data_IF_639096200122
#
_entry.id   IF_639096200122
#
_cell.length_a   1.000
_cell.length_b   1.000
_cell.length_c   1.000
_cell.angle_alpha   90.00
_cell.angle_beta   90.00
_cell.angle_gamma   90.00
#
_symmetry.space_group_name_H-M   'P 1'
#
loop_
_entity.id
_entity.type
_entity.pdbx_description
1 polymer ?
#
# COMPACT_ATOMS: atom_id res chain seq x y z
N UNK A 1 -3.12 -34.82 8.52
CA UNK A 1 -1.88 -34.81 10.06
C UNK A 1 -1.26 -33.27 10.41
N UNK A 2 -0.45 -32.48 8.94
CA UNK A 2 0.41 -31.18 9.46
C UNK A 2 -1.49 -30.18 10.02
N UNK A 3 -2.07 -29.95 9.42
CA UNK A 3 -2.84 -28.48 9.98
C UNK A 3 -3.43 -28.80 11.11
N UNK A 4 -3.81 -30.59 11.39
CA UNK A 4 -4.39 -30.65 12.57
C UNK A 4 -3.49 -30.38 14.08
N UNK A 5 -2.10 -30.60 13.73
CA UNK A 5 -0.74 -30.34 14.33
C UNK A 5 -0.73 -29.18 14.64
N UNK A 6 -1.09 -28.19 13.64
CA UNK A 6 -0.94 -26.72 13.87
C UNK A 6 -2.03 -26.07 14.45
N UNK A 7 -3.30 -26.55 14.28
CA UNK A 7 -4.39 -25.95 14.89
C UNK A 7 -4.77 -26.66 16.37
N UNK A 8 -4.21 -28.02 16.60
CA UNK A 8 -4.45 -28.22 17.91
C UNK A 8 -3.16 -27.40 18.65
N UNK A 9 -2.01 -27.09 18.42
CA UNK A 9 -1.29 -26.38 19.41
C UNK A 9 -1.53 -25.12 19.28
N UNK A 10 -2.49 -24.26 18.33
CA UNK A 10 -2.72 -22.97 18.52
C UNK A 10 -3.35 -22.74 19.79
N UNK A 11 -4.87 -24.18 19.64
CA UNK A 11 -5.90 -24.37 20.32
C UNK A 11 -5.27 -24.46 22.23
N UNK A 12 -3.96 -24.74 22.35
CA UNK A 12 -3.76 -25.17 23.44
C UNK A 12 -2.68 -23.82 23.76
N UNK A 13 -2.58 -23.05 23.34
CA UNK A 13 -1.93 -21.53 23.78
C UNK A 13 -3.12 -20.94 24.10
N UNK A 14 -4.42 -20.99 23.01
CA UNK A 14 -5.67 -20.12 23.62
C UNK A 14 -6.20 -20.37 24.83
N UNK A 15 -6.00 -21.64 25.05
CA UNK A 15 -6.87 -21.94 26.56
C UNK A 15 -5.95 -22.31 27.72
N UNK A 16 -4.95 -22.42 27.42
CA UNK A 16 -3.42 -22.10 28.25
C UNK A 16 -3.73 -20.78 29.03
N UNK A 17 -3.25 -19.63 27.97
CA UNK A 17 -3.45 -18.30 28.36
C UNK A 17 -4.57 -17.65 29.01
N UNK A 18 -5.88 -18.22 28.90
CA UNK A 18 -7.73 -18.27 29.39
C UNK A 18 -7.35 -18.59 31.03
N UNK A 19 -6.70 -19.30 31.16
CA UNK A 19 -6.46 -20.31 32.65
C UNK A 19 -5.57 -19.68 33.22
N UNK A 20 -4.41 -19.20 32.62
CA UNK A 20 -3.51 -18.56 33.72
C UNK A 20 -4.25 -17.22 33.80
N UNK A 21 -4.63 -16.61 33.41
CA UNK A 21 -5.36 -15.17 33.37
C UNK A 21 -6.72 -15.43 34.46
N UNK A 22 -7.31 -15.87 34.61
CA UNK A 22 -8.02 -16.47 35.52
C UNK A 22 -7.71 -16.90 36.70
N UNK A 23 -6.54 -18.12 36.97
CA UNK A 23 -5.79 -18.15 38.07
C UNK A 23 -5.24 -17.48 38.74
N UNK A 24 -4.63 -16.11 37.56
CA UNK A 24 -3.70 -14.76 38.09
C UNK A 24 -4.51 -14.00 39.34
N UNK A 25 -6.15 -13.86 38.27
CA UNK A 25 -6.83 -12.72 39.24
C UNK A 25 -7.37 -13.40 40.48
N UNK A 26 -7.04 -14.80 40.66
CA UNK A 26 -8.24 -15.30 41.69
C UNK A 26 -7.30 -15.89 42.92
N UNK A 27 -6.14 -16.69 43.11
CA UNK A 27 -5.02 -17.35 43.41
C UNK A 27 -3.60 -16.50 43.58
N UNK A 28 -3.21 -16.26 44.89
CA UNK A 28 -1.87 -16.05 45.11
C UNK A 28 -0.97 -16.85 45.10
N UNK A 29 0.10 -17.02 45.79
CA UNK A 29 1.25 -17.91 46.58
C UNK A 29 1.60 -19.18 45.37
N UNK A 30 2.07 -20.24 46.08
CA UNK A 30 2.04 -21.55 45.37
C UNK A 30 1.25 -22.06 44.43
N UNK A 31 -0.31 -21.85 44.65
CA UNK A 31 -1.61 -22.25 43.25
C UNK A 31 -0.72 -21.47 42.61
N UNK A 32 -0.89 -20.41 42.22
CA UNK A 32 0.13 -19.72 40.89
C UNK A 32 1.30 -19.87 40.42
N UNK A 33 2.09 -20.21 41.45
CA UNK A 33 3.14 -20.95 40.76
C UNK A 33 3.47 -22.58 40.34
N UNK A 34 2.59 -22.81 40.93
CA UNK A 34 2.14 -24.29 40.13
C UNK A 34 1.61 -24.41 38.66
N UNK A 35 0.62 -23.13 38.89
CA UNK A 35 -0.09 -22.83 37.42
C UNK A 35 1.02 -22.69 36.58
N UNK A 36 1.62 -21.96 36.73
CA UNK A 36 2.61 -21.33 36.13
C UNK A 36 3.84 -22.12 35.40
N UNK A 37 4.52 -22.83 36.22
CA UNK A 37 5.12 -23.83 35.95
C UNK A 37 4.20 -25.04 34.52
N UNK A 38 3.11 -25.00 34.95
CA UNK A 38 2.53 -26.14 34.34
C UNK A 38 1.92 -25.06 32.93
N UNK A 39 1.60 -24.14 32.80
CA UNK A 39 1.63 -23.20 31.48
C UNK A 39 3.11 -23.10 30.55
N UNK A 40 4.26 -22.89 30.92
CA UNK A 40 5.07 -23.60 30.42
C UNK A 40 5.61 -24.51 29.85
N UNK A 41 5.41 -25.49 30.35
CA UNK A 41 5.50 -26.92 30.00
C UNK A 41 4.25 -26.96 28.50
N UNK A 42 3.08 -26.37 28.75
CA UNK A 42 2.23 -26.53 27.84
C UNK A 42 2.20 -25.77 26.47
N UNK A 43 3.34 -24.65 26.98
CA UNK A 43 3.68 -23.57 25.69
C UNK A 43 4.80 -24.38 24.92
N UNK A 44 5.58 -24.87 25.49
CA UNK A 44 7.01 -25.67 25.24
C UNK A 44 6.37 -26.90 24.19
N UNK A 45 4.96 -27.50 24.47
CA UNK A 45 4.79 -28.83 23.49
C UNK A 45 3.69 -28.06 22.58
N UNK A 46 2.86 -27.06 22.24
CA UNK A 46 2.20 -26.55 21.51
C UNK A 46 3.37 -25.86 20.49
N UNK A 47 4.44 -25.35 20.85
CA UNK A 47 5.62 -24.48 19.94
C UNK A 47 5.82 -26.02 19.61
N UNK A 48 6.30 -27.15 19.97
CA UNK A 48 6.90 -28.06 19.53
C UNK A 48 5.89 -28.79 18.51
N UNK A 49 4.75 -28.82 18.97
CA UNK A 49 3.84 -29.52 17.96
C UNK A 49 3.66 -28.45 16.56
N UNK A 50 3.62 -27.12 16.73
CA UNK A 50 3.66 -26.59 15.51
C UNK A 50 5.15 -26.43 14.54
N UNK A 51 6.00 -26.63 15.33
CA UNK A 51 7.16 -26.98 14.39
C UNK A 51 7.46 -28.37 13.87
N UNK A 52 6.88 -29.15 14.81
CA UNK A 52 7.35 -30.80 13.66
C UNK A 52 6.36 -30.79 12.78
N UNK A 53 4.74 -30.46 12.68
CA UNK A 53 4.28 -30.25 11.52
C UNK A 53 5.13 -29.47 10.83
N UNK A 54 5.79 -28.29 10.66
CA UNK A 54 5.89 -27.62 9.37
C UNK A 54 7.97 -28.71 9.27
N UNK A 55 8.04 -29.44 10.19
CA UNK A 55 9.29 -30.32 9.52
C UNK A 55 8.98 -31.74 8.39
N UNK A 56 7.31 -32.00 8.58
CA UNK A 56 7.35 -32.79 7.66
C UNK A 56 7.16 -32.89 6.36
N UNK A 57 7.84 -32.71 5.28
CA UNK A 57 7.74 -33.12 3.87
C UNK A 57 9.16 -33.04 2.83
N UNK A 58 10.18 -34.10 2.71
CA UNK A 58 10.45 -34.03 1.43
C UNK A 58 10.98 -35.52 1.38
N UNK A 59 10.30 -36.57 1.28
CA UNK A 59 10.65 -37.93 1.10
C UNK A 59 8.98 -38.45 0.42
N UNK A 60 8.86 -38.02 -0.99
CA UNK A 60 7.69 -38.63 -1.75
C UNK A 60 7.79 -37.77 -3.63
N UNK A 61 8.65 -38.32 -4.42
CA UNK A 61 8.60 -38.63 -5.48
C UNK A 61 10.10 -38.81 -6.23
N UNK A 62 9.98 -40.12 -6.06
CA UNK A 62 11.05 -40.96 -6.91
C UNK A 62 10.77 -41.71 -8.41
N UNK A 63 10.50 -41.22 -8.69
CA UNK A 63 10.22 -41.49 -10.61
C UNK A 63 10.23 -40.48 -11.70
N UNK A 64 11.19 -40.23 -12.28
CA UNK A 64 11.65 -39.85 -13.90
C UNK A 64 13.41 -39.89 -13.95
N UNK A 65 13.86 -40.93 -14.17
CA UNK A 65 15.30 -40.70 -14.90
C UNK A 65 15.20 -39.90 -16.02
N UNK A 66 16.27 -38.96 -15.54
CA UNK A 66 17.79 -38.51 -16.86
C UNK A 66 19.09 -38.49 -16.12
N UNK A 67 19.32 -39.05 -16.63
CA UNK A 67 21.03 -39.01 -16.62
C UNK A 67 21.49 -37.85 -16.99
N UNK A 68 22.34 -36.80 -15.81
CA UNK A 68 23.20 -36.27 -16.08
C UNK A 68 24.56 -36.40 -15.09
N UNK A 69 25.47 -36.56 -15.91
CA UNK A 69 27.13 -37.54 -15.20
C UNK A 69 27.29 -36.28 -13.84
N UNK A 70 27.71 -36.58 -13.03
CA UNK A 70 28.68 -35.93 -11.83
C UNK A 70 29.45 -34.38 -12.49
N UNK A 71 29.88 -33.45 -11.50
CA UNK A 71 30.12 -33.23 -10.48
C UNK A 71 30.08 -32.54 -9.25
N UNK A 72 31.41 -33.28 -8.37
CA UNK A 72 31.07 -33.20 -6.79
C UNK A 72 31.54 -32.04 -6.61
N UNK A 73 31.00 -31.60 -5.43
CA UNK A 73 31.25 -30.62 -3.83
C UNK A 73 31.52 -29.16 -3.95
N UNK A 74 30.04 -27.89 -3.28
CA UNK A 74 30.53 -28.22 -1.90
C UNK A 74 29.22 -27.75 -1.48
N UNK A 75 29.23 -27.92 -0.40
CA UNK A 75 28.67 -27.30 1.22
C UNK A 75 28.38 -26.23 1.04
N UNK A 76 27.01 -25.46 1.46
CA UNK A 76 26.22 -24.49 1.95
C UNK A 76 26.31 -23.22 1.34
N UNK A 77 25.41 -23.09 0.58
CA UNK A 77 24.89 -21.84 0.39
C UNK A 77 23.33 -22.02 0.80
N UNK A 78 22.69 -21.53 2.10
CA UNK A 78 21.73 -20.69 2.57
C UNK A 78 20.44 -20.97 1.56
N UNK A 79 19.45 -21.83 2.21
CA UNK A 79 17.66 -21.44 2.22
C UNK A 79 17.61 -20.41 2.48
N UNK A 80 17.35 -19.17 1.46
CA UNK A 80 16.93 -17.87 1.46
C UNK A 80 15.78 -18.17 0.61
N UNK A 81 14.33 -18.19 2.20
CA UNK A 81 12.98 -18.44 1.62
C UNK A 81 13.17 -17.70 -0.21
N UNK A 82 12.49 -18.58 -0.86
CA UNK A 82 11.87 -18.23 -2.09
C UNK A 82 10.89 -17.30 -1.68
N UNK A 83 11.53 -15.55 -1.47
CA UNK A 83 10.43 -14.71 -1.65
C UNK A 83 9.73 -14.54 -3.07
N UNK A 84 8.48 -14.98 -2.69
CA UNK A 84 7.45 -14.99 -3.75
C UNK A 84 7.60 -13.84 -4.35
N UNK A 85 7.45 -13.25 -5.67
CA UNK A 85 7.62 -12.17 -6.44
C UNK A 85 6.59 -11.44 -5.61
N UNK A 86 6.28 -9.85 -5.27
CA UNK A 86 5.33 -9.15 -4.64
C UNK A 86 3.83 -9.07 -6.00
N UNK A 87 4.48 -9.53 -6.85
CA UNK A 87 3.35 -9.76 -8.17
C UNK A 87 2.45 -11.33 -7.44
N UNK A 88 3.67 -12.13 -7.32
CA UNK A 88 3.13 -13.57 -7.09
C UNK A 88 2.34 -13.70 -5.64
N UNK A 89 2.48 -12.69 -5.01
CA UNK A 89 1.35 -12.58 -3.21
C UNK A 89 0.33 -11.94 -3.64
N UNK A 90 0.19 -10.47 -4.46
CA UNK A 90 -1.05 -10.23 -4.67
C UNK A 90 -1.64 -11.26 -5.28
N UNK A 91 -1.34 -11.77 -6.49
CA UNK A 91 -2.57 -12.71 -7.59
C UNK A 91 -2.67 -14.04 -6.38
N UNK A 92 -1.80 -14.35 -6.01
CA UNK A 92 -2.47 -15.59 -4.44
C UNK A 92 -3.74 -14.65 -3.42
N UNK A 93 -3.46 -13.87 -2.99
CA UNK A 93 -4.30 -13.28 -2.86
C UNK A 93 -5.86 -12.68 -3.21
N UNK A 94 -5.64 -12.18 -4.48
CA UNK A 94 -6.88 -12.19 -5.20
C UNK A 94 -7.61 -13.81 -5.18
N UNK A 95 -6.89 -14.70 -5.95
CA UNK A 95 -7.24 -16.46 -6.14
C UNK A 95 -8.16 -16.55 -4.52
N UNK A 96 -7.28 -16.41 -3.62
CA UNK A 96 -8.27 -16.93 -2.25
C UNK A 96 -9.16 -16.00 -1.58
N UNK A 97 -9.04 -14.29 -1.92
CA UNK A 97 -10.37 -13.86 -2.07
C UNK A 97 -11.63 -14.09 -2.92
N UNK A 98 -11.19 -15.02 -4.45
CA UNK A 98 -12.07 -15.01 -5.34
C UNK A 98 -12.64 -16.76 -4.91
N UNK A 99 -11.84 -17.07 -4.04
CA UNK A 99 -11.93 -18.60 -3.66
C UNK A 99 -12.84 -18.71 -2.44
N UNK A 100 -13.05 -17.80 -2.08
CA UNK A 100 -13.90 -17.17 -0.68
C UNK A 100 -13.33 -17.82 0.64
N UNK A 101 -11.19 -18.15 0.62
CA UNK A 101 -11.11 -18.46 1.46
C UNK A 101 -10.33 -16.82 2.60
N UNK A 102 -10.57 -16.06 1.86
CA UNK A 102 -10.50 -14.38 2.78
C UNK A 102 -11.78 -14.19 3.18
N UNK A 103 -12.10 -13.04 3.97
CA UNK A 103 -13.10 -12.32 4.03
C UNK A 103 -12.51 -11.20 3.18
N UNK A 104 -13.45 -10.29 2.40
CA UNK A 104 -12.76 -8.96 1.99
C UNK A 104 -11.91 -8.13 2.90
N UNK A 105 -12.11 -8.50 4.69
CA UNK A 105 -11.43 -7.76 5.85
C UNK A 105 -10.09 -8.53 5.47
N UNK A 106 -10.21 -9.75 6.04
CA UNK A 106 -8.68 -10.17 5.81
C UNK A 106 -8.00 -10.08 4.61
N UNK A 107 -8.86 -9.73 3.47
CA UNK A 107 -7.89 -9.28 1.95
C UNK A 107 -7.43 -8.40 1.88
N UNK A 108 -7.79 -7.04 2.46
CA UNK A 108 -7.67 -5.72 2.44
C UNK A 108 -6.34 -5.73 3.55
N UNK A 109 -6.73 -6.13 4.78
CA UNK A 109 -5.53 -5.93 5.24
C UNK A 109 -3.96 -6.52 4.84
N UNK A 110 -4.14 -8.07 4.43
CA UNK A 110 -3.00 -8.61 3.90
C UNK A 110 -2.54 -7.50 2.51
N UNK A 111 -3.19 -6.98 1.99
CA UNK A 111 -2.83 -6.33 0.73
C UNK A 111 -2.14 -5.18 1.75
N UNK A 112 -2.60 -4.69 2.67
CA UNK A 112 -1.78 -3.10 3.25
C UNK A 112 -0.75 -3.82 4.26
N UNK A 113 -0.29 -5.05 4.63
CA UNK A 113 0.72 -5.06 4.82
C UNK A 113 1.67 -5.49 4.30
N UNK A 114 1.58 -5.79 2.69
CA UNK A 114 2.19 -5.95 1.05
C UNK A 114 2.34 -4.56 0.71
N UNK A 115 1.89 -3.62 1.40
CA UNK A 115 1.83 -2.64 0.94
C UNK A 115 2.98 -1.76 1.22
N UNK A 116 2.45 -1.77 2.50
CA UNK A 116 3.48 -1.33 3.52
C UNK A 116 4.79 -2.16 3.21
N UNK A 117 5.29 -3.27 3.26
CA UNK A 117 6.14 -3.64 2.49
C UNK A 117 7.08 -2.73 1.65
N UNK A 118 6.15 -2.93 0.26
CA UNK A 118 6.78 -2.10 -0.95
C UNK A 118 7.61 -1.10 -0.51
N UNK A 119 6.69 0.06 0.41
CA UNK A 119 7.22 1.13 0.50
C UNK A 119 8.64 1.32 1.67
N UNK A 120 8.39 0.34 2.49
CA UNK A 120 9.69 0.30 3.13
C UNK A 120 11.08 -0.39 2.19
N UNK A 121 10.65 -0.77 1.57
CA UNK A 121 11.54 -1.38 0.83
C UNK A 121 12.18 -0.18 -0.46
N UNK A 122 11.14 0.24 -0.90
CA UNK A 122 11.48 1.82 -1.86
C UNK A 122 11.94 3.02 -1.02
N UNK A 123 11.72 3.37 0.26
CA UNK A 123 12.22 4.03 0.87
C UNK A 123 13.62 3.76 1.26
N UNK A 124 13.87 2.57 1.73
CA UNK A 124 15.23 2.61 2.02
C UNK A 124 16.20 2.23 0.90
N UNK A 125 15.79 2.38 -0.40
CA UNK A 125 16.70 2.94 -1.80
C UNK A 125 16.70 4.32 -1.91
N UNK A 126 16.23 5.00 -1.30
CA UNK A 126 15.68 6.87 -1.72
C UNK A 126 17.48 7.07 -1.12
N UNK A 127 17.63 8.34 -1.64
CA UNK A 127 18.95 9.04 -0.93
C UNK A 127 18.77 9.53 0.46
N UNK A 128 17.65 10.26 0.73
CA UNK A 128 16.85 10.85 1.72
C UNK A 128 17.22 9.60 2.82
N UNK A 129 17.06 8.51 2.47
CA UNK A 129 17.38 7.37 4.11
C UNK A 129 18.65 6.99 4.09
N UNK A 130 19.23 6.95 2.83
CA UNK A 130 20.67 6.22 2.46
C UNK A 130 21.75 7.69 3.47
N UNK A 131 21.32 9.22 3.01
CA UNK A 131 22.22 10.35 3.70
C UNK A 131 21.62 9.80 5.07
N UNK A 132 20.41 10.12 6.02
CA UNK A 132 19.74 10.13 7.09
C UNK A 132 21.02 8.59 7.76
N UNK A 133 20.87 7.86 7.44
CA UNK A 133 21.71 6.48 7.55
C UNK A 133 23.40 7.07 7.82
N UNK A 134 23.79 7.50 6.60
CA UNK A 134 24.97 7.73 6.78
C UNK A 134 25.74 9.05 7.91
N UNK A 135 24.73 9.86 8.26
CA UNK A 135 24.88 11.10 9.51
C UNK A 135 24.77 10.15 10.66
N UNK A 136 23.69 8.75 11.20
CA UNK A 136 23.76 7.86 11.67
C UNK A 136 24.63 7.59 12.13
N UNK A 137 25.40 7.09 11.42
CA UNK A 137 26.56 6.39 11.33
C UNK A 137 28.22 6.70 11.72
N UNK A 138 28.05 8.41 10.98
CA UNK A 138 28.96 9.40 11.49
C UNK A 138 28.31 9.63 13.01
N UNK A 139 27.44 9.74 13.90
CA UNK A 139 26.97 9.91 15.12
C UNK A 139 27.28 11.30 15.35
N UNK A 140 26.22 12.16 14.51
CA UNK A 140 26.22 13.45 14.14
C UNK A 140 24.36 13.27 14.23
N UNK A 141 23.79 12.01 14.30
CA UNK A 141 22.47 11.85 14.63
C UNK A 141 21.90 10.78 15.77
N UNK A 142 21.16 11.29 16.37
CA UNK A 142 21.04 10.03 17.56
C UNK A 142 20.12 9.32 17.04
N UNK A 143 19.79 7.88 17.75
CA UNK A 143 18.92 6.67 17.22
C UNK A 143 17.55 7.45 17.07
N UNK A 144 17.31 8.08 17.96
CA UNK A 144 16.12 8.86 18.03
C UNK A 144 15.45 9.51 17.29
N UNK A 145 16.61 10.37 16.76
CA UNK A 145 16.21 11.64 16.11
C UNK A 145 16.31 10.51 14.58
N UNK A 146 17.15 9.74 13.86
CA UNK A 146 17.20 8.58 12.80
C UNK A 146 15.74 8.44 12.99
N UNK A 147 15.06 7.54 13.79
CA UNK A 147 13.96 6.92 13.78
C UNK A 147 13.07 7.84 13.07
N UNK A 148 12.76 8.83 13.84
CA UNK A 148 11.93 9.87 14.33
C UNK A 148 11.79 10.90 12.69
N UNK A 149 12.78 11.06 11.95
CA UNK A 149 12.97 11.21 10.66
C UNK A 149 13.01 10.30 9.75
N UNK A 150 13.26 9.26 9.95
CA UNK A 150 12.64 7.82 9.10
C UNK A 150 10.88 7.69 9.01
N UNK A 151 10.40 7.59 10.11
CA UNK A 151 8.99 7.79 10.66
C UNK A 151 8.47 8.79 8.99
N UNK A 152 9.00 9.94 9.92
CA UNK A 152 8.09 11.51 8.86
C UNK A 152 8.70 10.95 7.08
N UNK A 153 9.93 10.67 6.66
CA UNK A 153 10.39 10.09 4.93
C UNK A 153 9.30 8.65 4.69
N UNK A 154 8.91 7.55 5.47
CA UNK A 154 7.83 6.87 5.07
C UNK A 154 6.85 7.19 4.99
N UNK A 155 5.99 8.41 6.25
CA UNK A 155 4.97 8.64 6.03
C UNK A 155 4.72 9.71 4.56
N UNK A 156 5.81 10.80 4.50
CA UNK A 156 5.30 11.35 3.28
C UNK A 156 5.27 10.24 1.80
N UNK A 157 5.95 9.30 1.66
CA UNK A 157 6.38 7.89 0.46
C UNK A 157 4.81 7.46 0.71
N UNK A 158 4.08 7.05 2.14
CA UNK A 158 3.00 6.31 1.99
C UNK A 158 1.98 7.84 1.48
N UNK A 159 1.93 8.57 1.42
CA UNK A 159 1.26 9.58 0.94
C UNK A 159 1.50 9.43 -0.67
N UNK A 160 2.86 9.57 -1.29
CA UNK A 160 3.14 9.83 -2.48
C UNK A 160 2.35 8.85 -3.28
N UNK A 161 2.77 7.35 -2.57
CA UNK A 161 2.26 5.84 -3.17
C UNK A 161 0.86 5.44 -3.16
N UNK A 162 0.46 6.36 -2.38
CA UNK A 162 -0.82 6.66 -2.58
C UNK A 162 -2.15 6.74 -3.67
N UNK A 163 -1.02 7.74 -4.11
CA UNK A 163 -1.28 8.97 -5.30
C UNK A 163 -0.50 8.69 -6.32
N UNK A 164 0.46 7.42 -6.46
CA UNK A 164 0.90 7.29 -7.98
C UNK A 164 1.17 5.65 -7.79
N UNK A 165 1.28 5.00 -6.89
CA UNK A 165 1.22 3.74 -7.05
C UNK A 165 2.86 3.09 -7.32
N UNK A 166 2.72 1.90 -7.54
CA UNK A 166 3.94 1.16 -7.82
C UNK A 166 5.17 1.79 -8.81
N UNK A 167 4.50 2.26 -9.64
CA UNK A 167 5.05 2.82 -11.17
C UNK A 167 3.76 3.17 -12.03
N UNK A 168 2.61 4.25 -11.89
CA UNK A 168 1.79 4.17 -12.62
C UNK A 168 2.27 5.66 -13.33
N UNK A 169 3.30 6.21 -13.01
CA UNK A 169 3.93 6.92 -13.75
C UNK A 169 5.68 7.09 -13.86
N UNK A 170 6.09 6.69 -14.76
CA UNK A 170 8.02 6.70 -14.58
C UNK A 170 8.05 8.27 -14.47
N UNK A 171 7.71 9.08 -15.18
CA UNK A 171 8.04 10.99 -15.26
C UNK A 171 7.89 11.37 -14.15
N UNK A 172 6.85 10.78 -13.03
CA UNK A 172 6.63 11.05 -11.86
C UNK A 172 7.65 10.56 -10.46
N UNK A 173 9.11 10.80 -10.36
CA UNK A 173 9.33 10.61 -9.45
C UNK A 173 9.17 10.96 -8.06
N UNK A 174 9.87 10.50 -6.88
CA UNK A 174 9.65 10.98 -5.64
C UNK A 174 10.42 12.25 -5.60
N UNK A 175 11.27 12.23 -6.28
CA UNK A 175 11.62 14.09 -6.32
C UNK A 175 10.61 15.18 -6.97
N UNK A 176 10.65 14.44 -7.94
CA UNK A 176 9.66 15.90 -8.32
C UNK A 176 8.07 15.92 -7.33
N UNK A 177 8.14 14.68 -6.77
CA UNK A 177 6.48 14.91 -5.87
C UNK A 177 6.92 15.74 -5.15
N UNK A 178 8.58 15.51 -3.78
CA UNK A 178 9.04 16.60 -3.19
C UNK A 178 9.35 18.21 -3.57
N UNK A 179 9.45 18.13 -4.56
CA UNK A 179 9.83 19.72 -5.18
C UNK A 179 8.18 20.10 -5.39
N UNK A 180 7.73 19.49 -5.61
CA UNK A 180 6.06 19.51 -5.95
C UNK A 180 5.09 20.15 -4.41
N UNK A 181 5.81 19.11 -3.02
CA UNK A 181 4.76 19.35 -1.85
C UNK A 181 5.60 20.51 -1.55
N UNK A 182 6.75 21.13 -1.64
CA UNK A 182 7.31 21.97 -1.05
C UNK A 182 6.71 23.05 -1.47
N UNK A 183 6.34 23.19 -3.46
CA UNK A 183 5.69 24.10 -4.13
C UNK A 183 4.14 24.40 -3.53
N UNK A 184 3.45 25.04 -2.60
CA UNK A 184 2.75 25.31 -2.25
C UNK A 184 1.30 24.37 -2.39
N UNK A 185 1.02 23.40 -1.80
CA UNK A 185 -0.62 23.12 -1.42
C UNK A 185 -1.67 24.46 -1.11
N UNK A 186 -2.43 24.71 -2.17
CA UNK A 186 -3.17 25.04 -2.00
C UNK A 186 -4.49 25.33 -0.34
N UNK A 187 -5.05 25.74 0.47
CA UNK A 187 -6.15 25.76 1.33
C UNK A 187 -6.93 24.91 0.71
N UNK A 188 -7.89 23.97 0.97
CA UNK A 188 -8.93 23.23 0.01
C UNK A 188 -10.32 24.02 0.31
N UNK A 189 -10.29 24.98 1.49
CA UNK A 189 -11.07 25.94 1.68
C UNK A 189 -11.14 27.59 0.95
N UNK A 190 -9.73 27.39 -0.02
CA UNK A 190 -9.12 28.58 -0.56
C UNK A 190 -9.28 28.50 -2.29
N UNK A 191 -9.72 27.36 -2.73
CA UNK A 191 -9.78 27.21 -3.87
C UNK A 191 -10.78 28.30 -4.78
N UNK A 192 -10.05 28.88 -5.63
CA UNK A 192 -10.91 29.10 -6.96
C UNK A 192 -10.67 28.71 -8.19
N UNK A 193 -11.88 29.22 -9.32
CA UNK A 193 -11.73 28.61 -10.65
C UNK A 193 -10.25 29.20 -11.71
N UNK A 194 -9.66 30.06 -11.05
CA UNK A 194 -8.56 30.48 -10.97
C UNK A 194 -7.11 29.31 -11.05
N UNK A 195 -7.36 28.97 -10.43
CA UNK A 195 -6.51 27.39 -10.21
C UNK A 195 -6.08 26.46 -10.78
N UNK A 196 -8.00 26.61 -11.32
CA UNK A 196 -7.77 25.27 -12.45
C UNK A 196 -7.73 25.44 -13.55
N UNK A 197 -7.80 26.56 -14.14
CA UNK A 197 -7.58 26.84 -15.42
C UNK A 197 -6.29 26.36 -15.84
N UNK A 198 -6.02 26.01 -17.21
CA UNK A 198 -5.13 25.09 -18.22
C UNK A 198 -5.28 23.86 -18.48
N UNK A 199 -4.78 23.23 -18.93
CA UNK A 199 -4.21 21.91 -19.25
C UNK A 199 -3.82 20.79 -18.08
N UNK A 200 -4.23 19.75 -17.90
CA UNK A 200 -4.22 18.91 -16.48
C UNK A 200 -4.15 17.71 -17.80
N UNK A 201 -2.71 17.03 -17.81
CA UNK A 201 -2.30 15.67 -18.33
C UNK A 201 -2.53 14.35 -16.91
N UNK A 202 -3.41 13.75 -17.86
CA UNK A 202 -3.58 12.30 -16.82
C UNK A 202 -3.36 10.92 -17.48
N UNK A 203 -2.79 9.89 -16.86
CA UNK A 203 -2.44 8.81 -17.67
C UNK A 203 -3.33 8.42 -18.93
N UNK A 204 -4.76 8.41 -18.53
CA UNK A 204 -5.34 7.78 -19.79
C UNK A 204 -6.06 9.03 -20.35
N UNK A 205 -5.53 10.40 -20.17
CA UNK A 205 -6.36 11.32 -21.57
C UNK A 205 -5.79 12.74 -20.53
N UNK A 206 -6.46 13.42 -20.49
CA UNK A 206 -6.29 15.17 -20.10
C UNK A 206 -7.86 15.86 -20.03
N UNK A 207 -7.61 16.45 -19.23
CA UNK A 207 -8.62 18.06 -18.64
C UNK A 207 -8.12 18.96 -19.11
N UNK A 208 -9.02 20.01 -19.87
CA UNK A 208 -8.52 21.23 -20.37
C UNK A 208 -9.91 22.28 -19.45
N UNK A 209 -9.49 23.11 -18.41
CA UNK A 209 -10.47 24.25 -18.01
C UNK A 209 -10.04 25.60 -18.58
N UNK A 210 -11.03 26.32 -19.30
CA UNK A 210 -11.07 27.86 -19.89
C UNK A 210 -12.00 28.47 -19.94
N UNK A 211 -11.91 29.35 -19.55
CA UNK A 211 -12.61 30.50 -20.37
C UNK A 211 -13.03 30.80 -21.79
N UNK A 212 -14.78 30.70 -22.06
CA UNK A 212 -14.88 31.02 -23.36
C UNK A 212 -14.85 32.58 -23.39
N UNK A 213 -14.21 32.79 -24.54
CA UNK A 213 -13.67 34.34 -24.93
C UNK A 213 -15.45 34.89 -25.48
N UNK A 214 -16.11 34.81 -25.83
CA UNK A 214 -17.11 35.32 -26.20
C UNK A 214 -18.38 35.17 -25.65
N UNK A 215 -18.63 34.93 -24.60
CA UNK A 215 -19.53 34.86 -23.11
C UNK A 215 -19.18 34.55 -22.07
N UNK A 216 -17.28 34.53 -21.53
CA UNK A 216 -17.22 34.41 -20.74
C UNK A 216 -17.68 32.95 -20.10
N UNK A 217 -18.00 32.19 -20.45
CA UNK A 217 -18.37 30.77 -19.72
C UNK A 217 -17.24 29.90 -19.41
N UNK A 218 -17.23 29.12 -18.71
CA UNK A 218 -16.38 28.40 -17.87
C UNK A 218 -16.57 26.89 -18.71
N UNK A 219 -15.69 26.37 -19.27
CA UNK A 219 -15.47 25.70 -20.28
C UNK A 219 -14.78 24.72 -19.55
N UNK A 220 -14.80 23.32 -19.58
CA UNK A 220 -14.16 21.93 -20.14
C UNK A 220 -14.69 20.75 -20.79
N UNK A 221 -12.81 21.01 -21.62
CA UNK A 221 -13.03 19.79 -22.24
C UNK A 221 -11.78 18.53 -21.44
N UNK A 222 -12.68 17.24 -21.43
CA UNK A 222 -12.31 16.19 -21.11
C UNK A 222 -11.77 14.99 -22.62
N UNK A 223 -10.59 14.68 -22.36
CA UNK A 223 -10.57 13.43 -23.43
C UNK A 223 -9.75 12.52 -23.19
N UNK A 224 -10.65 11.25 -23.07
CA UNK A 224 -9.73 10.18 -22.91
C UNK A 224 -9.21 8.92 -23.82
N UNK A 225 -8.12 8.65 -23.80
CA UNK A 225 -7.45 7.56 -24.81
C UNK A 225 -8.72 6.85 -25.34
N UNK A 226 -9.23 6.31 -24.23
CA UNK A 226 -10.36 5.09 -24.78
C UNK A 226 -11.21 5.61 -25.85
N UNK A 227 -11.52 7.36 -26.03
CA UNK A 227 -12.41 7.77 -27.45
C UNK A 227 -13.38 8.68 -26.57
N UNK A 228 -13.42 8.53 -24.85
CA UNK A 228 -14.35 9.28 -24.51
C UNK A 228 -13.76 11.14 -24.39
N UNK A 229 -14.67 12.05 -25.25
CA UNK A 229 -14.61 13.08 -25.50
C UNK A 229 -15.98 14.06 -24.61
N UNK A 230 -15.41 14.65 -23.73
CA UNK A 230 -16.14 15.65 -22.97
C UNK A 230 -16.25 17.24 -23.19
N UNK A 231 -17.20 18.06 -23.91
CA UNK A 231 -17.36 19.25 -23.61
C UNK A 231 -18.49 19.55 -22.84
N UNK A 232 -18.23 20.54 -22.26
CA UNK A 232 -19.46 21.12 -21.19
C UNK A 232 -18.93 22.37 -20.37
N UNK A 233 -20.19 23.60 -20.00
CA UNK A 233 -19.66 24.03 -18.67
C UNK A 233 -19.30 23.68 -17.37
N UNK A 234 -18.90 24.39 -16.91
CA UNK A 234 -18.57 23.55 -15.08
C UNK A 234 -18.87 24.83 -14.20
N UNK A 235 -19.31 25.04 -12.86
CA UNK A 235 -18.78 25.20 -11.41
C UNK A 235 -18.27 24.88 -10.96
N UNK A 236 -17.84 25.40 -9.79
CA UNK A 236 -16.89 25.04 -8.51
C UNK A 236 -17.84 25.57 -7.16
N UNK A 237 -17.98 24.89 -6.57
CA UNK A 237 -18.74 24.63 -5.19
C UNK A 237 -18.30 23.75 -4.31
N UNK A 238 -17.87 24.93 -3.30
CA UNK A 238 -17.01 23.39 -2.07
C UNK A 238 -16.17 22.46 -2.56
N UNK A 239 -15.07 22.70 -3.08
CA UNK A 239 -14.31 21.93 -3.78
C UNK A 239 -15.17 20.53 -4.43
N UNK A 240 -16.22 21.05 -5.37
CA UNK A 240 -17.15 19.91 -6.28
C UNK A 240 -16.93 20.78 -7.30
N UNK A 241 -16.33 20.32 -8.67
CA UNK A 241 -16.67 20.79 -9.87
C UNK A 241 -17.95 19.83 -10.46
N UNK A 242 -19.10 20.62 -11.02
CA UNK A 242 -20.37 20.58 -10.98
C UNK A 242 -20.51 20.61 -12.98
N UNK A 243 -20.23 19.10 -13.55
CA UNK A 243 -20.10 19.68 -14.89
C UNK A 243 -22.13 19.73 -15.23
N UNK A 244 -21.99 20.93 -15.82
CA UNK A 244 -23.28 21.50 -16.85
C UNK A 244 -22.73 20.89 -18.39
N UNK A 245 -24.10 19.36 -18.65
CA UNK A 245 -24.21 19.07 -20.03
C UNK A 245 -25.46 20.08 -20.72
N UNK A 246 -25.04 20.41 -21.82
CA UNK A 246 -26.26 20.40 -23.04
C UNK A 246 -26.16 19.53 -23.73
N UNK A 247 -27.13 18.22 -23.57
CA UNK A 247 -27.26 17.01 -24.45
C UNK A 247 -27.73 15.63 -24.04
N UNK A 248 -28.13 15.22 -24.85
CA UNK A 248 -29.35 13.61 -24.93
C UNK A 248 -28.20 12.32 -24.39
N UNK A 249 -27.10 13.05 -23.95
CA UNK A 249 -26.44 11.89 -23.82
C UNK A 249 -25.80 11.53 -21.98
N UNK A 250 -27.12 11.14 -21.54
CA UNK A 250 -26.49 10.26 -20.07
C UNK A 250 -25.01 9.67 -20.10
N UNK A 251 -23.88 10.56 -20.05
CA UNK A 251 -22.76 9.85 -19.53
C UNK A 251 -22.54 10.32 -17.71
N UNK A 252 -21.95 8.59 -17.24
CA UNK A 252 -22.37 9.17 -15.47
C UNK A 252 -21.42 10.11 -14.94
N UNK A 253 -20.35 11.17 -15.36
CA UNK A 253 -20.15 12.46 -14.42
C UNK A 253 -20.70 13.47 -14.53
N UNK A 254 -21.84 13.67 -13.76
CA UNK A 254 -22.21 14.66 -12.88
C UNK A 254 -21.19 15.69 -11.79
N UNK A 255 -20.56 15.14 -11.27
CA UNK A 255 -19.47 15.73 -9.94
C UNK A 255 -18.06 15.00 -10.11
N UNK A 256 -16.92 16.17 -10.32
CA UNK A 256 -15.74 15.80 -9.99
C UNK A 256 -15.57 16.38 -8.23
N UNK A 257 -15.52 15.44 -7.52
CA UNK A 257 -14.45 15.88 -6.05
C UNK A 257 -13.02 16.24 -5.99
N UNK A 258 -12.67 17.14 -5.93
CA UNK A 258 -11.32 17.67 -5.62
C UNK A 258 -10.78 17.45 -4.43
N UNK A 259 -9.78 16.32 -4.31
CA UNK A 259 -9.29 15.99 -3.22
C UNK A 259 -7.87 16.66 -2.68
N UNK A 260 -7.14 16.99 -3.69
CA UNK A 260 -5.82 17.99 -3.95
C UNK A 260 -5.53 18.89 -5.13
N UNK A 261 -5.28 20.26 -4.94
CA UNK A 261 -4.86 21.38 -5.72
C UNK A 261 -3.73 21.72 -5.57
N UNK A 262 -2.55 21.73 -5.65
CA UNK A 262 -1.33 22.65 -6.16
C UNK A 262 -0.91 23.35 -7.05
N UNK A 263 -0.57 24.41 -7.30
CA UNK A 263 -0.02 24.98 -8.93
C UNK A 263 0.10 23.79 -9.77
N UNK A 264 0.71 22.44 -9.50
CA UNK A 264 0.92 21.93 -10.41
C UNK A 264 0.42 20.68 -10.26
N UNK A 265 -0.41 20.42 -9.34
CA UNK A 265 -0.94 18.92 -8.88
C UNK A 265 -2.69 19.25 -8.67
N UNK A 266 -3.42 18.12 -9.52
CA UNK A 266 -5.25 18.39 -9.50
C UNK A 266 -5.00 17.07 -9.10
N UNK A 267 -6.01 16.20 -8.05
CA UNK A 267 -6.23 15.33 -7.83
C UNK A 267 -7.76 14.90 -7.68
N UNK A 268 -8.61 13.98 -8.01
CA UNK A 268 -10.34 14.24 -7.77
C UNK A 268 -10.66 12.88 -7.94
N UNK A 269 -12.07 12.88 -7.59
CA UNK A 269 -12.57 11.62 -7.29
C UNK A 269 -13.99 11.84 -8.76
N UNK A 270 -14.18 10.50 -9.38
CA UNK A 270 -15.11 10.40 -10.18
C UNK A 270 -15.13 9.24 -9.95
N UNK A 271 -16.96 8.94 -9.37
CA UNK A 271 -17.60 8.19 -9.20
C UNK A 271 -17.16 7.06 -8.65
N UNK A 272 -16.43 7.28 -7.50
CA UNK A 272 -15.63 6.16 -6.79
C UNK A 272 -13.74 6.10 -7.35
N UNK A 273 -13.72 6.81 -8.12
CA UNK A 273 -12.55 6.12 -8.98
C UNK A 273 -11.67 7.73 -9.03
N UNK A 274 -10.50 7.28 -8.29
CA UNK A 274 -9.37 8.32 -8.28
C UNK A 274 -8.68 8.93 -9.38
N UNK A 275 -8.88 10.48 -9.88
CA UNK A 275 -7.56 10.32 -10.72
C UNK A 275 -6.72 11.65 -10.19
N UNK A 276 -5.40 11.17 -10.66
CA UNK A 276 -4.47 12.41 -10.93
C UNK A 276 -3.67 12.89 -11.72
N UNK A 277 -3.15 14.24 -11.87
CA UNK A 277 -2.50 14.99 -13.14
C UNK A 277 -2.01 15.89 -12.26
N UNK A 278 -0.67 16.11 -13.76
CA UNK A 278 0.60 17.39 -13.39
C UNK A 278 -0.30 18.17 -14.22
N UNK A 279 0.27 19.77 -13.67
CA UNK A 279 0.18 20.54 -15.12
C UNK A 279 1.57 20.59 -15.23
N UNK A 280 1.46 20.44 -16.93
CA UNK A 280 2.98 20.72 -17.35
C UNK A 280 2.92 22.27 -17.70
N UNK A 281 4.03 23.06 -17.23
CA UNK A 281 4.74 24.27 -17.61
C UNK A 281 4.50 23.84 -18.97
N UNK A 282 3.71 24.18 -20.46
CA UNK A 282 4.47 24.51 -21.19
C UNK A 282 4.41 25.89 -21.77
N UNK A 283 6.64 26.35 -21.24
CA UNK A 283 6.99 27.03 -21.83
C UNK A 283 6.67 28.13 -23.58
#
# INVERSE_FOLDING_TARGET
MKNFKIILGIVLIVFGTITIIQMASEERGAGLGGALSGYVIILGISIWLIYSANKVKSNSENSLNLNFKEQKTNHYKQNKPIKSSINEQKENLKILKNEGVLSDTEYEEKIDIINNQIILEKVNKLIEYKSLKKVLDSDLLSKEQFEEKTDKLIADYKEYYSIFGENSYPEFTWDLYKTMKINQKYDTADYTKNHLYGNWEFKDGQINFYQEKENNADKLKIRWNNGTYINCEWELNDSIIHLKRTGKVKSKVEKLRIDELGTNILVFYANENKYSSIKYETE
#
